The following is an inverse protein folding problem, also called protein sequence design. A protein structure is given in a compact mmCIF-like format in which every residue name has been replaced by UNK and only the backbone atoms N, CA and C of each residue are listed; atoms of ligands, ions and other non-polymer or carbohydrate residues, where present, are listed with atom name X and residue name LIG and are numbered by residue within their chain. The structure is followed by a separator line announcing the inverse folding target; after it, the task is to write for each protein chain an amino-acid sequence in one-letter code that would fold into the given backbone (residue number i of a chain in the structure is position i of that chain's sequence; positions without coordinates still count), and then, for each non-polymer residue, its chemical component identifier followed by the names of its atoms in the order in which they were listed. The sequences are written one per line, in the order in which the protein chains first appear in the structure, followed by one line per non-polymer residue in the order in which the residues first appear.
data_IF_975863822657
#
_entry.id   IF_975863822657
#
_cell.length_a   1.000
_cell.length_b   1.000
_cell.length_c   1.000
_cell.angle_alpha   90.00
_cell.angle_beta   90.00
_cell.angle_gamma   90.00
#
_symmetry.space_group_name_H-M   'P 1'
#
loop_
_entity.id
_entity.type
_entity.pdbx_description
1 polymer ?
#
# COMPACT_ATOMS: atom_id res chain seq x y z
N UNK A 1 5.77 8.22 14.45
CA UNK A 1 7.04 8.81 13.97
C UNK A 1 6.87 9.12 12.60
N UNK A 2 7.01 10.26 12.32
CA UNK A 2 7.18 10.44 11.04
C UNK A 2 8.00 9.25 10.24
N UNK A 3 7.92 8.62 9.01
CA UNK A 3 8.47 8.19 8.19
C UNK A 3 9.67 8.66 8.09
N UNK A 4 11.44 7.69 7.98
CA UNK A 4 12.51 8.16 7.75
C UNK A 4 12.37 8.40 6.42
N UNK A 5 13.32 9.30 5.68
CA UNK A 5 13.50 9.71 4.73
C UNK A 5 13.97 8.56 4.11
N UNK A 6 14.71 7.63 4.50
CA UNK A 6 15.45 6.46 3.75
C UNK A 6 14.56 5.46 3.36
N UNK A 7 13.51 5.51 3.85
CA UNK A 7 12.31 3.85 4.83
C UNK A 7 11.72 5.27 3.04
N UNK A 8 11.11 5.85 3.28
CA UNK A 8 10.43 6.94 2.21
C UNK A 8 10.98 6.27 0.41
N UNK A 9 12.23 6.78 0.60
CA UNK A 9 12.86 6.37 -0.34
C UNK A 9 12.79 5.28 -1.00
N UNK A 10 13.18 4.23 -0.25
CA UNK A 10 13.23 2.73 -0.20
C UNK A 10 11.83 2.50 -0.88
N UNK A 11 10.74 2.75 -0.31
CA UNK A 11 9.17 1.98 -0.79
C UNK A 11 8.96 2.69 -2.55
N UNK A 12 8.98 3.89 -2.11
CA UNK A 12 8.88 4.51 -3.91
C UNK A 12 10.11 3.80 -4.80
N UNK A 13 11.04 3.74 -4.43
CA UNK A 13 11.75 3.00 -5.56
C UNK A 13 11.25 1.71 -5.83
N UNK A 14 11.37 1.15 -5.02
CA UNK A 14 10.75 -0.10 -5.01
C UNK A 14 9.28 -0.39 -5.38
N UNK A 15 8.23 0.44 -5.47
CA UNK A 15 7.11 0.89 -6.14
C UNK A 15 7.19 0.85 -7.57
N UNK A 16 8.48 1.48 -8.05
CA UNK A 16 8.55 1.94 -10.04
C UNK A 16 9.35 0.52 -9.84
N UNK A 17 10.11 0.05 -9.31
CA UNK A 17 10.95 -1.96 -10.01
C UNK A 17 9.45 -2.63 -10.04
N UNK A 18 8.64 -2.82 -8.95
CA UNK A 18 7.69 -3.82 -8.80
C UNK A 18 6.70 -3.29 -10.28
N UNK A 19 6.40 -1.64 -10.67
CA UNK A 19 6.05 -1.97 -11.60
C UNK A 19 6.46 -1.91 -12.85
N UNK A 20 7.54 -1.70 -13.35
CA UNK A 20 8.33 -1.74 -14.30
C UNK A 20 9.10 -3.40 -14.68
N UNK A 21 8.21 -4.31 -13.51
CA UNK A 21 8.96 -5.90 -13.62
C UNK A 21 7.43 -6.09 -14.01
N UNK A 22 6.28 -5.57 -14.07
CA UNK A 22 5.16 -5.62 -14.08
C UNK A 22 4.73 -5.38 -15.52
N UNK A 23 5.76 -4.43 -16.41
CA UNK A 23 5.08 -4.12 -17.78
C UNK A 23 4.45 -2.62 -17.88
N UNK A 24 4.17 -2.00 -16.46
CA UNK A 24 3.14 -0.85 -16.17
C UNK A 24 4.00 0.40 -15.29
N UNK A 25 5.57 0.41 -15.90
CA UNK A 25 6.24 1.44 -15.07
C UNK A 25 6.03 2.62 -14.77
N UNK A 26 5.83 3.34 -13.35
CA UNK A 26 5.28 4.45 -12.98
C UNK A 26 5.94 5.78 -12.88
N UNK A 27 5.61 6.95 -12.98
CA UNK A 27 6.69 7.85 -12.55
C UNK A 27 6.74 8.02 -10.97
N UNK A 28 7.56 8.79 -10.38
CA UNK A 28 8.44 9.66 -9.63
C UNK A 28 6.99 10.02 -8.91
N UNK A 29 6.31 10.81 -9.40
CA UNK A 29 5.09 11.52 -8.37
C UNK A 29 4.06 10.61 -8.50
N UNK A 30 4.16 9.71 -9.38
CA UNK A 30 2.39 8.28 -8.62
C UNK A 30 3.03 7.47 -7.71
N UNK A 31 4.65 6.87 -7.36
CA UNK A 31 4.99 6.65 -6.62
C UNK A 31 5.09 6.98 -5.24
N UNK A 32 5.12 8.59 -5.05
CA UNK A 32 5.40 9.45 -4.80
C UNK A 32 3.55 9.67 -3.68
N UNK A 33 2.76 9.87 -4.66
CA UNK A 33 1.54 10.02 -4.30
C UNK A 33 0.81 8.75 -3.42
N UNK A 34 1.27 7.45 -3.88
CA UNK A 34 0.96 6.24 -3.62
C UNK A 34 1.79 5.71 -1.81
N UNK A 35 2.96 6.68 -1.68
CA UNK A 35 3.61 6.07 -0.44
C UNK A 35 2.75 7.78 0.39
N UNK A 36 2.45 8.40 -0.20
CA UNK A 36 1.64 9.51 0.86
C UNK A 36 0.04 9.08 1.39
N UNK A 37 -0.27 8.39 0.37
CA UNK A 37 -1.67 8.14 0.85
C UNK A 37 -1.53 6.77 1.21
N UNK A 38 -0.22 5.96 1.64
CA UNK A 38 -0.12 4.87 2.08
C UNK A 38 0.29 5.26 3.97
N UNK A 39 0.75 6.11 4.27
CA UNK A 39 1.01 7.27 5.24
C UNK A 39 0.07 7.43 6.01
N UNK A 40 -1.00 8.02 5.30
CA UNK A 40 -1.97 8.65 5.69
C UNK A 40 -3.07 7.50 6.43
N UNK A 41 -2.81 6.82 5.62
CA UNK A 41 -3.65 5.55 6.04
C UNK A 41 -3.92 4.53 7.31
N UNK A 42 -2.17 4.30 7.07
CA UNK A 42 -1.77 3.90 8.65
C UNK A 42 -0.91 4.56 9.77
N UNK A 43 -1.01 6.09 9.32
CA UNK A 43 -0.67 6.86 10.53
C UNK A 43 -0.83 7.18 11.69
N UNK A 44 -2.05 6.61 12.02
CA UNK A 44 -2.74 6.60 12.96
C UNK A 44 -2.18 5.34 13.75
N UNK A 45 -1.65 4.00 13.44
CA UNK A 45 -1.41 3.37 13.86
C UNK A 45 -0.28 2.60 14.19
N UNK A 46 0.26 1.69 15.05
CA UNK A 46 1.79 1.82 15.78
C UNK A 46 2.00 0.77 14.32
N UNK A 47 2.88 0.66 13.25
CA UNK A 47 3.20 -0.45 12.50
C UNK A 47 4.56 -0.45 12.01
N UNK A 48 4.98 -1.59 11.52
CA UNK A 48 6.19 -1.95 11.19
C UNK A 48 6.54 -1.47 9.69
N UNK A 49 7.47 -1.08 9.20
CA UNK A 49 8.07 -0.57 7.70
C UNK A 49 7.50 -1.59 6.95
N UNK A 50 7.31 -2.82 7.29
CA UNK A 50 7.08 -3.54 6.12
C UNK A 50 5.40 -3.65 5.73
N UNK A 51 4.94 -3.09 7.34
CA UNK A 51 3.00 -3.38 7.05
C UNK A 51 2.88 -1.62 6.03
N UNK A 52 3.38 -1.25 5.77
CA UNK A 52 3.57 0.36 5.16
C UNK A 52 3.88 -0.45 3.41
N UNK A 53 4.94 -1.02 3.60
CA UNK A 53 5.03 -1.29 1.81
C UNK A 53 4.41 -1.95 1.62
N UNK A 54 3.88 -3.03 2.51
CA UNK A 54 2.45 -4.10 2.16
C UNK A 54 1.12 -3.18 1.49
N UNK A 55 1.11 -2.22 2.11
CA UNK A 55 -0.01 -1.19 1.89
C UNK A 55 -0.01 -0.56 0.41
N UNK A 56 1.26 0.07 0.38
CA UNK A 56 1.52 0.67 -0.92
C UNK A 56 1.71 0.14 -1.83
N UNK A 57 2.43 -1.51 -1.53
CA UNK A 57 2.12 -2.33 -2.63
C UNK A 57 0.81 -2.40 -2.55
N UNK A 58 -0.29 -2.62 -2.86
CA UNK A 58 -1.52 -2.75 -2.91
C UNK A 58 -1.73 -1.40 -3.39
N UNK A 59 -2.00 -1.20 -2.58
CA UNK A 59 -2.23 0.94 -3.36
C UNK A 59 -1.85 0.51 -5.10
N UNK A 60 -0.28 0.46 -5.51
CA UNK A 60 -0.05 0.12 -6.16
C UNK A 60 -0.74 -1.10 -7.44
N UNK A 61 -1.01 -2.04 -7.14
CA UNK A 61 -1.69 -2.98 -7.71
C UNK A 61 -3.24 -2.28 -8.20
N UNK A 62 -4.26 -1.41 -7.22
CA UNK A 62 -5.38 -0.80 -7.51
C UNK A 62 -4.87 -0.28 -8.34
N UNK A 63 -3.87 1.14 -8.42
CA UNK A 63 -3.84 2.03 -9.59
C UNK A 63 -3.46 1.33 -11.32
N UNK A 64 -2.57 0.19 -11.03
CA UNK A 64 -2.54 -0.71 -12.74
C UNK A 64 -3.52 -1.33 -12.71
N UNK A 65 -4.14 -1.91 -11.82
CA UNK A 65 -5.94 -3.47 -12.41
C UNK A 65 -6.94 -2.41 -13.04
N UNK A 66 -7.07 -0.83 -12.42
CA UNK A 66 -8.03 -0.35 -12.79
C UNK A 66 -9.50 -0.82 -12.13
N UNK A 67 -8.81 -1.21 -10.92
CA UNK A 67 -9.83 -1.65 -10.02
C UNK A 67 -10.85 -1.15 -9.14
N UNK A 68 -11.93 -1.43 -9.27
CA UNK A 68 -13.29 -0.94 -9.07
C UNK A 68 -13.35 0.16 -7.64
N UNK A 69 -13.34 1.61 -8.06
CA UNK A 69 -13.66 2.59 -7.15
C UNK A 69 -14.27 2.43 -5.61
N UNK A 70 -15.09 1.66 -5.85
CA UNK A 70 -15.88 1.28 -4.65
C UNK A 70 -14.88 0.07 -3.59
N UNK A 71 -14.44 -0.83 -4.32
CA UNK A 71 -13.15 -1.60 -3.80
C UNK A 71 -11.95 -1.36 -3.29
N UNK A 72 -11.53 -0.10 -3.93
CA UNK A 72 -10.37 0.51 -3.77
C UNK A 72 -10.71 1.35 -2.25
N UNK A 73 -12.08 1.66 -2.23
CA UNK A 73 -12.87 2.50 -1.13
C UNK A 73 -12.68 1.22 0.18
N UNK A 74 -13.59 0.46 -0.03
CA UNK A 74 -13.69 -0.25 0.89
C UNK A 74 -12.38 -0.73 1.65
N UNK A 75 -11.40 -1.08 1.13
CA UNK A 75 -9.89 -1.74 1.42
C UNK A 75 -9.56 -0.55 2.75
N UNK A 76 -9.69 0.85 1.77
CA UNK A 76 -8.98 2.42 2.28
C UNK A 76 -10.07 2.40 4.10
N UNK A 77 -11.30 2.24 3.98
CA UNK A 77 -12.19 1.65 5.45
C UNK A 77 -11.55 1.20 5.92
N UNK A 78 -11.29 -0.01 5.85
CA UNK A 78 -10.76 -1.35 6.46
C UNK A 78 -9.91 -1.37 7.23
N UNK A 79 -8.61 -0.71 6.59
CA UNK A 79 -7.51 -0.15 7.34
C UNK A 79 -7.56 1.26 7.91
N UNK A 80 -8.63 2.01 7.71
CA UNK A 80 -8.88 2.87 9.09
C UNK A 80 -9.32 1.93 10.23
N UNK A 81 -9.99 0.86 10.32
CA UNK A 81 -10.47 0.34 11.20
C UNK A 81 -10.08 -0.67 12.26
N UNK A 82 -8.38 -0.66 11.50
CA UNK A 82 -7.25 -1.52 13.30
C UNK A 82 -7.12 -0.96 13.42
N UNK A 83 -6.50 -1.94 14.16
CA UNK A 83 -6.17 -1.21 15.76
C UNK A 83 -4.62 -1.03 15.75
N UNK A 84 -4.22 -1.73 15.04
CA UNK A 84 -2.57 -1.45 15.14
C UNK A 84 -2.27 -2.11 13.57
N UNK A 85 -0.82 -2.17 13.68
CA UNK A 85 -0.19 -3.09 11.98
C UNK A 85 -0.66 -4.46 12.12
N UNK A 86 -0.68 -5.26 12.98
CA UNK A 86 -1.10 -6.73 12.77
C UNK A 86 -2.21 -7.11 12.15
N UNK A 87 -3.58 -6.06 12.13
CA UNK A 87 -4.53 -6.48 12.19
C UNK A 87 -4.54 -5.68 10.81
N UNK A 88 -3.76 -4.78 10.55
CA UNK A 88 -3.85 -4.60 8.77
C UNK A 88 -2.85 -5.62 7.85
N UNK A 89 -2.03 -6.24 8.57
CA UNK A 89 -1.30 -7.74 7.53
C UNK A 89 -2.43 -8.63 7.49
N UNK A 90 -3.21 -9.20 8.44
CA UNK A 90 -3.92 -9.75 8.47
C UNK A 90 -5.80 -9.78 7.41
N UNK A 91 -5.36 -8.59 7.31
CA UNK A 91 -6.61 -7.84 6.35
C UNK A 91 -6.06 -8.17 4.88
N UNK A 92 -4.73 -7.64 4.71
CA UNK A 92 -4.10 -7.76 3.19
C UNK A 92 -3.97 -8.74 3.12
N UNK A 93 -3.84 -9.90 3.91
CA UNK A 93 -3.65 -11.62 3.75
C UNK A 93 -4.83 -12.37 3.55
N UNK A 94 -5.68 -12.09 4.06
CA UNK A 94 -7.56 -12.40 3.98
C UNK A 94 -7.74 -11.83 2.12
N UNK A 95 -6.97 -10.83 1.73
CA UNK A 95 -7.54 -10.44 0.20
C UNK A 95 -6.44 -11.19 -0.58
N UNK A 96 -5.43 -11.68 -0.45
CA UNK A 96 -4.62 -12.38 -1.30
C UNK A 96 -4.78 -14.05 -1.14
N UNK A 97 -5.96 -14.51 -0.41
CA UNK A 97 -6.97 -15.55 -0.38
C UNK A 97 -8.01 -15.96 -1.62
N UNK A 98 -8.38 -14.60 -1.46
CA UNK A 98 -9.72 -14.51 -2.00
C UNK A 98 -9.08 -14.94 -3.91
N UNK A 99 -8.58 -13.77 -4.21
CA UNK A 99 -7.46 -14.39 -5.42
C UNK A 99 -7.19 -15.41 -5.75
N UNK A 100 -6.88 -16.53 -4.69
CA UNK A 100 -6.44 -17.70 -4.91
C UNK A 100 -7.82 -18.77 -5.29
N UNK A 101 -8.82 -18.73 -5.04
CA UNK A 101 -9.92 -19.51 -5.24
C UNK A 101 -10.72 -19.19 -6.63
#
# INVERSE_FOLDING_TARGET
MPPDDDLQMFIQHSLQEIAGQIGQPISEAIAYRIYEEAIALVGHLSYAPVTLGRVAGLLLVYELQEVEPDEVDWFKNQVQQCRDGEDVEELIESLSRIDTL
#
